data_IF_761398274792
#
_entry.id   IF_761398274792
#
_cell.length_a   1.000
_cell.length_b   1.000
_cell.length_c   1.000
_cell.angle_alpha   90.00
_cell.angle_beta   90.00
_cell.angle_gamma   90.00
#
_symmetry.space_group_name_H-M   'P 1'
#
loop_
_entity.id
_entity.type
_entity.pdbx_description
1 polymer ?
#
# COMPACT_ATOMS: atom_id res chain seq x y z
N UNK A 1 3.26 -9.23 8.93
CA UNK A 1 3.98 -8.85 7.91
C UNK A 1 4.21 -10.93 7.90
N UNK A 2 3.54 -11.39 7.55
CA UNK A 2 3.93 -13.23 7.33
C UNK A 2 3.41 -14.18 6.30
N UNK A 3 2.41 -13.51 5.70
CA UNK A 3 1.53 -14.17 4.85
C UNK A 3 1.79 -14.30 3.31
N UNK A 4 3.11 -13.93 2.74
CA UNK A 4 3.03 -13.76 1.73
C UNK A 4 4.98 -13.40 1.46
N UNK A 5 5.19 -13.91 0.70
CA UNK A 5 7.00 -14.13 0.62
C UNK A 5 7.21 -13.03 -0.01
N UNK A 6 6.90 -11.73 0.01
CA UNK A 6 6.91 -10.30 -0.40
C UNK A 6 8.20 -9.85 0.52
N UNK A 7 8.71 -9.21 0.29
CA UNK A 7 10.04 -8.54 0.66
C UNK A 7 9.52 -7.36 1.13
N UNK A 8 10.42 -7.05 1.94
CA UNK A 8 10.23 -5.25 2.77
C UNK A 8 10.72 -4.52 1.03
N UNK A 9 11.78 -4.90 0.65
CA UNK A 9 12.14 -4.38 -0.91
C UNK A 9 11.15 -4.07 -1.97
N UNK A 10 10.51 -5.33 -2.23
CA UNK A 10 9.40 -5.27 -2.87
C UNK A 10 8.33 -4.56 -2.32
N UNK A 11 7.61 -4.24 -1.30
CA UNK A 11 6.80 -3.17 -0.75
C UNK A 11 7.47 -1.52 -0.96
N UNK A 12 8.00 -1.59 -0.83
CA UNK A 12 9.03 -0.50 -0.76
C UNK A 12 9.28 -0.27 -2.55
N UNK A 13 9.47 -1.07 -3.19
CA UNK A 13 9.32 -0.56 -4.62
C UNK A 13 8.16 -0.41 -5.13
N UNK A 14 7.02 -1.51 -4.53
CA UNK A 14 5.53 -0.83 -4.89
C UNK A 14 5.05 0.63 -4.82
N UNK A 15 5.44 1.38 -3.36
CA UNK A 15 5.35 2.29 -2.75
C UNK A 15 6.31 3.60 -4.01
N UNK A 16 7.48 3.10 -4.29
CA UNK A 16 8.31 4.49 -4.88
C UNK A 16 7.52 3.87 -6.69
N UNK A 17 7.26 3.12 -7.26
CA UNK A 17 7.25 3.04 -9.03
C UNK A 17 5.90 2.19 -9.61
N UNK A 18 5.17 1.64 -7.79
CA UNK A 18 3.55 1.73 -8.45
C UNK A 18 2.86 2.58 -8.51
N UNK A 19 1.86 2.16 -9.50
CA UNK A 19 0.82 2.63 -9.91
C UNK A 19 -0.50 2.69 -8.99
N UNK A 20 -1.14 3.57 -9.00
CA UNK A 20 -2.14 3.23 -8.26
C UNK A 20 -3.28 3.02 -8.88
N UNK A 21 -3.90 1.90 -8.80
CA UNK A 21 -5.00 1.06 -9.41
C UNK A 21 -5.98 1.12 -9.15
N UNK A 22 -6.56 1.31 -7.92
CA UNK A 22 -7.76 1.70 -7.22
C UNK A 22 -7.77 2.47 -6.09
N UNK A 23 -8.70 3.86 -5.63
CA UNK A 23 -8.59 4.71 -4.48
C UNK A 23 -7.57 6.01 -5.06
N UNK A 24 -7.76 6.66 -4.39
CA UNK A 24 -8.12 6.63 -3.15
C UNK A 24 -9.38 6.62 -2.34
N UNK A 25 -9.66 5.49 -1.92
CA UNK A 25 -11.64 5.54 -1.34
C UNK A 25 -11.27 5.34 0.32
N UNK A 26 -12.35 5.99 0.76
CA UNK A 26 -12.34 5.92 2.51
C UNK A 26 -13.05 4.36 2.61
N UNK A 27 -12.47 4.06 4.24
CA UNK A 27 -12.82 2.86 4.50
C UNK A 27 -14.34 3.34 5.52
N UNK A 28 -14.79 2.51 5.59
CA UNK A 28 -16.19 3.03 6.56
C UNK A 28 -15.48 3.23 8.83
N UNK A 29 -13.91 3.16 8.07
CA UNK A 29 -13.48 3.50 9.74
C UNK A 29 -13.03 5.36 9.84
N UNK A 30 -13.07 5.78 7.78
CA UNK A 30 -12.51 6.91 7.87
C UNK A 30 -11.15 7.44 7.61
N UNK A 31 -10.49 5.47 7.37
CA UNK A 31 -9.42 5.65 6.68
C UNK A 31 -8.98 5.70 5.22
N UNK A 32 -7.95 6.59 4.66
CA UNK A 32 -8.02 6.39 3.34
C UNK A 32 -7.20 5.75 2.82
N UNK A 33 -7.74 4.83 1.61
CA UNK A 33 -6.85 3.39 1.33
C UNK A 33 -6.46 3.32 -0.23
N UNK A 34 -5.60 3.54 -0.65
CA UNK A 34 -5.51 3.15 -2.49
C UNK A 34 -4.97 1.49 -2.71
N UNK A 35 -5.14 1.20 -3.65
CA UNK A 35 -4.47 0.09 -3.95
C UNK A 35 -2.71 0.79 -4.90
N UNK A 36 -1.80 0.12 -4.94
CA UNK A 36 -0.82 0.16 -5.56
C UNK A 36 -0.46 -1.01 -5.93
N UNK A 37 -0.39 -0.99 -7.32
CA UNK A 37 0.15 -2.51 -8.07
C UNK A 37 1.44 -2.02 -9.10
N UNK A 38 2.74 -2.83 -8.24
CA UNK A 38 3.58 -2.51 -9.39
C UNK A 38 4.22 -4.18 -9.94
N UNK A 39 4.39 -3.64 -11.52
CA UNK A 39 4.75 -5.09 -11.98
C UNK A 39 6.34 -5.19 -12.11
N UNK A 40 6.98 -6.27 -11.14
CA UNK A 40 7.83 -6.59 -11.18
C UNK A 40 8.70 -8.11 -11.36
N UNK A 41 9.45 -8.44 -12.18
CA UNK A 41 9.61 -9.71 -12.66
C UNK A 41 8.82 -10.49 -13.65
N UNK A 42 7.63 -9.76 -13.96
CA UNK A 42 6.32 -10.36 -14.92
C UNK A 42 5.64 -11.01 -13.43
N UNK A 43 5.51 -10.54 -12.64
CA UNK A 43 4.48 -10.71 -11.85
C UNK A 43 3.84 -9.36 -11.12
N UNK A 44 2.67 -9.13 -10.96
CA UNK A 44 2.05 -8.33 -10.57
C UNK A 44 1.90 -8.21 -8.82
N UNK A 45 2.24 -7.26 -8.01
CA UNK A 45 2.15 -7.08 -6.62
C UNK A 45 1.48 -6.34 -6.53
N UNK A 46 0.37 -6.27 -5.87
CA UNK A 46 -0.95 -5.23 -5.33
C UNK A 46 -0.76 -5.56 -3.84
N UNK A 47 -0.55 -3.92 -3.17
CA UNK A 47 -0.82 -3.69 -2.35
C UNK A 47 -1.52 -2.44 -1.73
N UNK A 48 -2.56 -2.96 -1.09
CA UNK A 48 -3.01 -1.49 -0.37
C UNK A 48 -2.03 -0.59 0.94
N UNK A 49 -2.07 0.30 0.66
CA UNK A 49 -1.75 1.56 1.49
C UNK A 49 -2.62 2.22 2.13
N UNK A 50 -3.14 2.26 3.29
CA UNK A 50 -3.55 2.90 4.41
C UNK A 50 -2.70 4.24 4.65
N UNK A 51 -3.66 5.50 4.46
CA UNK A 51 -3.20 7.11 5.47
C UNK A 51 -3.86 6.73 6.33
N UNK A 52 -3.20 6.86 7.34
CA UNK A 52 -3.63 7.46 8.57
C UNK A 52 -2.96 8.90 8.77
N UNK A 53 -3.42 9.68 9.21
CA UNK A 53 -3.18 11.08 9.49
C UNK A 53 -3.27 11.14 11.15
N UNK A 54 -2.01 11.14 11.59
CA UNK A 54 -2.30 11.43 13.24
C UNK A 54 -2.76 12.68 13.53
N UNK A 55 -3.79 13.22 14.96
CA UNK A 55 -3.51 14.54 15.58
C UNK A 55 -1.93 14.93 15.58
N UNK A 56 -1.00 14.76 15.34
CA UNK A 56 0.04 15.27 15.57
C UNK A 56 0.53 16.02 14.22
N UNK A 57 0.01 15.19 12.82
CA UNK A 57 0.82 15.68 12.02
C UNK A 57 1.29 14.62 11.35
N UNK A 58 1.74 13.32 11.86
CA UNK A 58 2.71 11.86 11.74
C UNK A 58 1.27 11.46 10.52
N UNK A 59 1.98 11.13 9.61
CA UNK A 59 1.22 10.21 8.55
C UNK A 59 2.15 9.21 8.45
N UNK A 60 0.85 7.91 9.18
CA UNK A 60 1.28 6.23 9.11
C UNK A 60 0.92 5.73 7.86
N UNK A 61 1.98 5.23 7.20
CA UNK A 61 0.94 4.19 5.80
C UNK A 61 1.50 2.88 6.28
N UNK A 62 0.27 2.23 6.41
CA UNK A 62 0.14 0.56 6.28
C UNK A 62 -0.12 0.10 5.68
N UNK A 63 0.89 -0.92 4.64
CA UNK A 63 1.22 -1.32 3.68
C UNK A 63 0.89 -2.91 3.38
N UNK A 64 -0.66 -3.21 3.19
CA UNK A 64 -1.16 -4.53 3.60
C UNK A 64 -1.19 -5.07 1.94
N UNK A 65 0.02 -6.33 1.40
CA UNK A 65 -0.51 -6.87 0.24
C UNK A 65 -1.19 -8.09 0.40
N UNK A 66 -2.13 -8.57 -0.97
CA UNK A 66 -3.39 -9.77 -1.39
C UNK A 66 -2.43 -10.26 -2.42
#
# INVERSE_FOLDING_TARGET
MKERCISMKQIICCFEHGDITEGPYLDARGTCKANVSVRTAGEYITATVAFKETTNGDLSVVVTTF
#
